data_IF_442558508868
#
_entry.id   IF_442558508868
#
_cell.length_a   1.000
_cell.length_b   1.000
_cell.length_c   1.000
_cell.angle_alpha   90.00
_cell.angle_beta   90.00
_cell.angle_gamma   90.00
#
_symmetry.space_group_name_H-M   'P 1'
#
loop_
_entity.id
_entity.type
_entity.pdbx_description
1 polymer ?
#
# COMPACT_ATOMS: atom_id res chain seq x y z
N UNK A 1 19.56 -1.75 36.52
CA UNK A 1 19.27 -1.67 34.99
C UNK A 1 18.21 -0.78 34.77
N UNK A 2 18.48 0.28 34.56
CA UNK A 2 17.53 1.14 33.96
C UNK A 2 17.25 0.74 32.69
N UNK A 3 16.68 0.29 32.31
CA UNK A 3 15.66 0.17 31.40
C UNK A 3 14.36 0.98 31.52
N UNK A 4 14.47 2.33 32.06
CA UNK A 4 13.75 3.27 32.61
C UNK A 4 13.03 4.02 31.24
N UNK A 5 12.26 3.25 30.32
CA UNK A 5 11.35 3.36 29.48
C UNK A 5 10.09 2.12 28.95
N UNK A 6 9.45 2.15 29.82
CA UNK A 6 8.30 0.97 29.70
C UNK A 6 8.24 0.30 28.39
N UNK A 7 7.27 -0.64 28.40
CA UNK A 7 7.01 -1.35 26.89
C UNK A 7 6.40 -0.07 25.77
N UNK A 8 6.16 0.83 26.07
CA UNK A 8 5.30 1.53 25.46
C UNK A 8 6.57 2.46 24.41
N UNK A 9 8.11 2.28 25.28
CA UNK A 9 9.25 2.94 24.77
C UNK A 9 10.17 1.39 23.47
N UNK A 10 9.67 0.50 23.69
CA UNK A 10 10.06 -0.45 22.72
C UNK A 10 10.41 -0.51 21.51
N UNK A 11 11.34 0.22 21.25
CA UNK A 11 11.47 0.65 19.31
C UNK A 11 12.26 1.76 19.08
N UNK A 12 13.09 2.95 20.90
CA UNK A 12 13.84 3.78 20.81
C UNK A 12 15.10 3.19 20.15
N UNK A 13 15.52 2.64 18.99
CA UNK A 13 16.57 2.15 18.70
C UNK A 13 18.19 3.74 19.52
N UNK A 14 17.63 4.10 19.39
CA UNK A 14 19.14 5.35 19.07
C UNK A 14 19.08 5.43 20.74
N UNK A 15 18.01 5.34 21.50
CA UNK A 15 18.12 5.31 22.79
C UNK A 15 18.92 4.07 23.68
N UNK A 16 19.00 2.95 22.68
CA UNK A 16 20.06 2.16 22.70
C UNK A 16 21.69 1.70 23.10
N UNK A 17 21.80 3.08 22.64
CA UNK A 17 22.86 2.77 21.94
C UNK A 17 24.29 3.26 23.05
N UNK A 18 24.24 2.31 23.78
CA UNK A 18 25.55 2.39 24.94
C UNK A 18 26.35 1.17 24.64
N UNK A 19 27.60 1.46 25.23
CA UNK A 19 28.69 0.27 25.06
C UNK A 19 28.48 -0.66 25.11
N UNK A 20 27.46 -1.32 26.60
CA UNK A 20 27.17 -1.96 26.98
C UNK A 20 25.64 -3.04 26.99
N UNK A 21 25.01 -2.56 25.64
CA UNK A 21 23.70 -2.97 25.47
C UNK A 21 23.60 -3.25 23.85
N UNK A 22 22.95 -4.31 23.33
CA UNK A 22 22.88 -4.48 22.19
C UNK A 22 21.43 -4.30 22.05
N UNK A 23 20.82 -3.48 20.99
CA UNK A 23 19.07 -3.47 20.68
C UNK A 23 19.34 -5.10 20.04
N UNK A 24 18.26 -5.68 19.97
CA UNK A 24 17.73 -6.92 19.39
C UNK A 24 16.09 -6.97 18.82
N UNK A 25 16.01 -7.81 17.93
CA UNK A 25 14.34 -7.45 17.37
C UNK A 25 14.25 -9.34 17.66
N UNK A 26 13.03 -9.31 18.12
CA UNK A 26 12.17 -10.41 18.65
C UNK A 26 10.89 -10.27 17.54
N UNK A 27 11.21 -11.35 16.59
CA UNK A 27 9.64 -11.81 15.95
C UNK A 27 9.05 -12.99 16.41
N UNK A 28 7.77 -13.33 16.55
CA UNK A 28 7.10 -14.05 16.57
C UNK A 28 6.88 -15.04 15.15
N UNK A 29 7.19 -15.64 14.73
CA UNK A 29 6.07 -16.25 13.52
C UNK A 29 5.44 -17.32 13.72
N UNK A 30 4.61 -17.51 12.97
CA UNK A 30 3.23 -18.68 12.76
C UNK A 30 4.21 -19.39 11.61
N UNK A 31 4.03 -20.52 12.03
CA UNK A 31 4.56 -22.16 11.18
C UNK A 31 2.90 -22.72 10.68
N UNK A 32 3.28 -23.20 9.48
CA UNK A 32 4.08 -22.71 7.79
C UNK A 32 3.88 -21.67 7.82
N UNK A 33 2.97 -21.11 7.91
CA UNK A 33 2.62 -19.55 7.18
C UNK A 33 4.40 -18.89 7.15
N UNK A 34 5.12 -18.79 8.20
CA UNK A 34 6.28 -18.11 8.06
C UNK A 34 6.02 -16.67 8.43
N UNK A 35 4.49 -16.29 8.91
CA UNK A 35 4.02 -15.10 9.06
C UNK A 35 4.38 -14.52 10.60
N UNK A 36 5.10 -13.34 10.86
CA UNK A 36 5.27 -12.85 11.85
C UNK A 36 4.12 -11.92 12.28
N UNK A 37 3.77 -12.34 13.34
CA UNK A 37 2.66 -12.03 14.16
C UNK A 37 2.56 -10.90 15.37
N UNK A 38 3.85 -10.74 15.92
CA UNK A 38 4.35 -10.16 17.07
C UNK A 38 5.80 -9.47 16.45
N UNK A 39 6.47 -8.05 16.61
CA UNK A 39 7.49 -7.98 16.03
C UNK A 39 7.73 -6.94 17.38
N UNK A 40 8.96 -6.97 18.10
CA UNK A 40 9.44 -6.24 19.06
C UNK A 40 10.44 -5.92 19.65
N UNK A 41 11.15 -4.41 19.63
CA UNK A 41 12.61 -3.98 19.97
C UNK A 41 12.62 -4.18 21.00
N UNK A 42 13.66 -4.51 21.91
CA UNK A 42 14.17 -4.78 23.21
C UNK A 42 16.24 -4.60 23.21
N UNK A 43 15.92 -3.85 24.69
CA UNK A 43 17.23 -3.27 24.99
C UNK A 43 18.01 -4.47 25.85
N UNK A 44 19.07 -5.49 25.58
CA UNK A 44 19.55 -6.33 25.93
C UNK A 44 21.15 -6.29 26.49
N UNK A 45 21.61 -6.48 27.38
CA UNK A 45 23.27 -6.82 27.61
C UNK A 45 23.43 -7.20 26.63
N UNK A 46 25.04 -7.32 25.89
CA UNK A 46 25.77 -7.51 25.13
C UNK A 46 26.02 -9.28 24.66
N UNK A 47 25.94 -9.71 26.52
CA UNK A 47 26.29 -11.06 27.08
C UNK A 47 24.64 -11.75 26.74
N UNK A 48 23.39 -11.40 26.34
CA UNK A 48 22.01 -12.13 26.09
C UNK A 48 21.89 -11.86 24.82
N UNK A 49 23.00 -11.03 23.87
CA UNK A 49 21.98 -11.73 22.27
C UNK A 49 21.70 -12.57 21.75
N UNK A 50 22.82 -13.63 22.62
CA UNK A 50 22.55 -14.93 21.85
C UNK A 50 20.71 -15.35 21.75
N UNK A 51 20.75 -16.47 20.56
CA UNK A 51 19.48 -17.09 19.98
C UNK A 51 18.75 -18.16 21.74
N UNK A 52 19.68 -18.91 22.32
CA UNK A 52 19.35 -19.44 23.40
C UNK A 52 19.04 -18.59 24.32
N UNK A 53 19.39 -17.64 24.84
CA UNK A 53 19.26 -17.02 26.21
C UNK A 53 17.46 -16.42 25.91
N UNK A 54 16.88 -16.58 24.60
CA UNK A 54 15.56 -16.11 24.68
C UNK A 54 14.92 -17.48 24.67
N UNK A 55 15.33 -18.57 24.39
CA UNK A 55 14.54 -19.66 24.45
C UNK A 55 13.62 -19.83 25.76
N UNK A 56 13.25 -19.33 26.64
CA UNK A 56 12.93 -19.66 27.48
C UNK A 56 11.80 -18.17 27.42
N UNK A 57 12.05 -17.14 26.99
CA UNK A 57 11.15 -16.06 26.91
C UNK A 57 10.06 -17.23 25.75
N UNK A 58 10.51 -17.70 24.80
CA UNK A 58 9.69 -18.04 23.17
C UNK A 58 8.81 -19.16 23.86
N UNK A 59 9.14 -19.92 25.08
CA UNK A 59 8.98 -20.91 25.52
C UNK A 59 7.68 -20.67 26.45
N UNK A 60 7.98 -18.98 27.25
CA UNK A 60 6.86 -18.70 27.94
C UNK A 60 5.64 -18.25 26.98
N UNK A 61 5.95 -17.50 25.92
CA UNK A 61 5.07 -17.03 24.87
C UNK A 61 4.26 -17.98 24.15
N UNK A 62 5.17 -19.38 23.80
CA UNK A 62 4.45 -20.68 23.08
C UNK A 62 3.30 -21.35 23.79
N UNK A 63 4.01 -20.78 25.41
CA UNK A 63 2.86 -21.48 26.43
C UNK A 63 1.60 -20.66 26.28
N UNK A 64 1.54 -19.55 26.39
CA UNK A 64 0.75 -18.27 26.69
C UNK A 64 -0.28 -18.31 25.58
N UNK A 65 0.25 -18.66 24.19
CA UNK A 65 -0.21 -18.79 23.00
C UNK A 65 -1.31 -19.99 22.48
N UNK A 66 -0.40 -21.11 23.34
CA UNK A 66 -0.91 -22.39 22.60
C UNK A 66 -2.60 -23.10 22.88
N UNK A 67 -3.20 -22.17 23.97
CA UNK A 67 -4.60 -22.42 23.94
C UNK A 67 -5.53 -21.38 22.28
N UNK A 68 -5.00 -20.52 21.65
CA UNK A 68 -5.19 -19.90 20.85
C UNK A 68 -5.22 -20.24 19.41
N UNK A 69 -3.94 -21.19 19.40
CA UNK A 69 -3.44 -21.54 18.09
C UNK A 69 -4.14 -23.00 17.88
N UNK A 70 -4.35 -22.78 15.98
CA UNK A 70 -4.91 -24.05 15.74
C UNK A 70 -3.86 -25.65 15.85
N UNK A 71 -4.07 -26.70 16.05
CA UNK A 71 -3.76 -27.89 16.01
C UNK A 71 -2.20 -28.04 15.01
N UNK A 72 -2.66 -27.48 14.14
CA UNK A 72 -1.53 -27.35 12.85
C UNK A 72 -0.56 -26.31 12.52
N UNK A 73 -0.86 -25.26 13.86
CA UNK A 73 0.01 -24.40 13.75
C UNK A 73 1.16 -24.46 14.88
N UNK A 74 2.42 -24.02 14.80
CA UNK A 74 2.91 -23.75 15.47
C UNK A 74 3.53 -22.19 15.71
N UNK A 75 4.41 -21.55 17.20
CA UNK A 75 4.78 -20.20 17.18
C UNK A 75 6.66 -20.43 17.50
N UNK A 76 6.97 -19.84 16.58
CA UNK A 76 8.65 -19.89 16.90
C UNK A 76 9.02 -18.34 17.01
N UNK A 77 9.94 -18.15 18.06
CA UNK A 77 10.71 -17.04 18.61
C UNK A 77 12.01 -17.19 17.92
N UNK A 78 12.31 -15.69 16.77
CA UNK A 78 13.24 -15.34 15.86
C UNK A 78 13.92 -13.92 16.18
N UNK A 79 15.03 -14.34 17.06
CA UNK A 79 16.11 -13.09 17.45
C UNK A 79 16.92 -12.48 16.13
N UNK A 80 16.41 -11.35 15.78
CA UNK A 80 17.73 -10.92 15.41
C UNK A 80 18.29 -9.87 15.59
N UNK A 81 19.69 -9.71 15.77
CA UNK A 81 20.60 -8.47 15.78
C UNK A 81 20.63 -7.68 14.70
N UNK A 82 20.01 -6.66 14.68
CA UNK A 82 19.82 -5.66 13.25
C UNK A 82 21.67 -5.37 12.80
N UNK A 83 22.39 -5.53 12.32
CA UNK A 83 23.96 -4.93 12.20
C UNK A 83 23.18 -4.03 11.39
N UNK A 84 24.46 -2.65 11.88
CA UNK A 84 24.59 -1.27 11.60
C UNK A 84 25.46 -1.52 10.30
N UNK A 85 24.01 -1.19 9.23
CA UNK A 85 23.71 -1.28 7.87
C UNK A 85 24.48 0.25 7.39
N UNK A 86 26.01 0.18 6.65
CA UNK A 86 26.60 1.16 6.12
C UNK A 86 25.53 1.68 4.89
N UNK A 87 25.52 3.35 4.83
CA UNK A 87 25.02 4.06 3.92
C UNK A 87 24.81 3.34 2.58
N UNK A 88 23.92 2.42 2.31
CA UNK A 88 23.81 2.13 0.75
C UNK A 88 23.64 2.72 -0.03
N UNK A 89 24.58 2.85 -0.91
CA UNK A 89 24.36 3.52 -2.16
C UNK A 89 22.61 3.20 -3.23
N UNK A 90 22.41 4.38 -3.52
CA UNK A 90 21.07 3.80 -4.18
C UNK A 90 21.09 2.86 -5.43
N UNK A 91 20.38 1.98 -5.55
CA UNK A 91 20.24 1.10 -6.55
C UNK A 91 20.19 1.74 -7.97
N UNK A 92 20.52 1.05 -9.17
CA UNK A 92 20.43 1.52 -10.54
C UNK A 92 18.46 1.72 -10.83
N UNK A 93 18.01 0.57 -10.24
CA UNK A 93 16.63 0.71 -10.02
C UNK A 93 15.54 1.91 -9.33
N UNK A 94 16.25 2.28 -8.03
CA UNK A 94 16.06 3.28 -7.05
C UNK A 94 16.08 4.43 -8.54
N UNK A 95 17.01 4.92 -9.09
CA UNK A 95 17.40 6.10 -9.44
C UNK A 95 16.47 6.62 -10.62
N UNK A 96 15.99 5.21 -11.32
CA UNK A 96 15.55 5.20 -12.74
C UNK A 96 13.77 5.89 -11.95
N UNK A 97 13.49 4.96 -11.26
CA UNK A 97 12.22 5.21 -10.56
C UNK A 97 11.95 6.47 -10.34
N UNK A 98 12.82 6.91 -9.38
CA UNK A 98 12.97 8.50 -9.05
C UNK A 98 12.80 9.63 -10.12
N UNK A 99 14.05 9.44 -11.29
CA UNK A 99 13.68 9.92 -12.86
C UNK A 99 12.21 10.01 -13.89
N UNK A 100 11.90 8.75 -13.90
CA UNK A 100 9.92 8.58 -14.10
C UNK A 100 9.27 9.92 -13.33
N UNK A 101 9.44 9.25 -11.56
CA UNK A 101 8.74 10.29 -10.85
C UNK A 101 8.93 11.77 -11.19
N UNK A 102 10.22 12.15 -10.99
CA UNK A 102 10.38 13.49 -11.39
C UNK A 102 9.86 13.89 -12.65
N UNK A 103 10.16 13.24 -13.98
CA UNK A 103 9.49 13.66 -14.84
C UNK A 103 7.99 14.08 -15.02
N UNK A 104 7.45 12.78 -14.55
CA UNK A 104 5.98 12.89 -14.27
C UNK A 104 5.52 14.31 -13.55
N UNK A 105 6.41 14.57 -12.56
CA UNK A 105 6.34 15.73 -11.71
C UNK A 105 6.41 17.22 -12.69
N UNK A 106 7.48 17.11 -13.83
CA UNK A 106 7.74 17.92 -14.26
C UNK A 106 6.31 18.74 -15.48
N UNK A 107 6.21 17.04 -16.11
CA UNK A 107 5.02 17.50 -17.15
C UNK A 107 3.56 17.90 -16.15
N UNK A 108 3.79 17.49 -14.89
CA UNK A 108 2.55 18.14 -14.14
C UNK A 108 2.25 19.64 -13.54
N UNK A 109 3.92 20.49 -13.42
CA UNK A 109 4.63 21.48 -13.37
C UNK A 109 3.71 22.58 -14.57
N UNK A 110 4.64 21.87 -15.86
CA UNK A 110 4.22 22.41 -17.03
C UNK A 110 2.79 22.32 -17.77
N UNK A 111 2.12 21.51 -17.45
CA UNK A 111 -0.02 21.37 -17.21
C UNK A 111 -0.15 22.33 -16.67
N UNK A 112 -0.02 22.73 -15.51
CA UNK A 112 -0.33 23.70 -14.41
C UNK A 112 -0.27 25.06 -14.89
N UNK A 113 1.53 25.33 -15.16
CA UNK A 113 1.74 27.01 -16.08
C UNK A 113 1.11 26.87 -17.37
N UNK A 114 0.81 25.95 -18.11
CA UNK A 114 0.08 26.61 -19.28
C UNK A 114 -1.36 26.91 -18.66
N UNK A 115 -2.00 26.22 -18.36
CA UNK A 115 -3.03 26.93 -17.36
C UNK A 115 -3.18 28.11 -16.81
N UNK A 116 -2.43 28.34 -15.94
CA UNK A 116 -2.39 29.61 -15.31
C UNK A 116 -2.11 30.88 -16.27
N UNK A 117 -1.02 30.49 -17.16
CA UNK A 117 -0.86 31.33 -17.94
C UNK A 117 -2.08 31.87 -19.16
N UNK A 118 -2.52 30.85 -19.40
CA UNK A 118 -3.43 31.33 -20.49
C UNK A 118 -5.47 31.43 -19.34
N UNK A 119 -5.44 31.75 -18.05
CA UNK A 119 -6.36 31.99 -17.43
C UNK A 119 -6.40 33.28 -17.22
N UNK A 120 -4.94 33.75 -16.58
CA UNK A 120 -4.93 34.73 -16.67
C UNK A 120 -4.87 36.16 -18.08
N UNK A 121 -4.69 35.86 -19.08
CA UNK A 121 -5.36 36.55 -20.60
C UNK A 121 -7.09 36.34 -21.13
N UNK A 122 -7.45 35.16 -20.57
CA UNK A 122 -8.69 35.01 -20.92
C UNK A 122 -9.39 34.20 -19.60
N UNK A 123 -10.59 34.81 -18.97
CA UNK A 123 -11.30 34.10 -18.24
C UNK A 123 -11.48 32.91 -18.40
N UNK A 124 -11.36 31.84 -18.14
CA UNK A 124 -12.04 30.18 -18.21
C UNK A 124 -10.95 30.00 -19.65
N UNK A 125 -10.21 29.34 -19.32
CA UNK A 125 -9.23 28.64 -19.88
C UNK A 125 -10.65 26.96 -20.38
N UNK A 126 -11.09 27.15 -21.57
CA UNK A 126 -11.69 25.88 -21.83
C UNK A 126 -11.19 25.00 -23.31
N UNK A 127 -11.33 23.70 -22.64
CA UNK A 127 -10.00 22.95 -23.59
C UNK A 127 -10.72 23.02 -24.83
N UNK A 128 -11.92 23.41 -25.17
CA UNK A 128 -12.38 23.45 -26.65
C UNK A 128 -11.32 24.50 -27.91
N UNK A 129 -10.92 25.12 -26.85
CA UNK A 129 -9.60 26.27 -27.33
C UNK A 129 -8.73 25.97 -28.40
N UNK A 130 -7.81 25.06 -27.47
CA UNK A 130 -6.79 23.88 -27.78
C UNK A 130 -7.07 23.05 -29.15
N UNK A 131 -8.38 22.46 -28.97
CA UNK A 131 -8.10 21.63 -30.34
C UNK A 131 -8.96 22.27 -31.41
N UNK A 132 -9.20 23.43 -31.66
CA UNK A 132 -9.50 24.43 -32.68
C UNK A 132 -8.05 24.76 -32.80
N UNK A 133 -6.99 25.29 -32.31
CA UNK A 133 -5.79 25.50 -32.52
C UNK A 133 -4.31 24.36 -32.97
N UNK A 134 -5.03 23.01 -33.30
CA UNK A 134 -4.38 21.69 -33.74
C UNK A 134 -3.14 22.12 -32.77
N UNK A 135 -3.03 22.38 -31.54
CA UNK A 135 -1.46 22.10 -31.14
C UNK A 135 -1.41 20.62 -30.03
N UNK A 136 -0.79 19.73 -30.48
CA UNK A 136 -0.92 18.71 -29.96
C UNK A 136 0.07 18.32 -28.54
N UNK A 137 1.28 19.09 -28.58
CA UNK A 137 1.87 19.05 -27.71
C UNK A 137 1.49 20.23 -26.60
N UNK A 138 0.71 20.64 -26.50
CA UNK A 138 -0.37 21.91 -25.58
C UNK A 138 -1.46 21.19 -24.96
N UNK A 139 -2.22 20.21 -25.82
CA UNK A 139 -3.14 19.32 -25.39
C UNK A 139 -2.67 18.42 -24.35
N UNK A 140 -1.67 17.47 -25.12
CA UNK A 140 -0.45 16.31 -24.05
C UNK A 140 -0.24 16.85 -22.44
N UNK A 141 0.27 18.02 -22.74
CA UNK A 141 0.11 18.55 -21.42
C UNK A 141 -0.51 19.09 -20.49
N UNK A 142 -1.07 19.78 -20.97
CA UNK A 142 -3.00 19.77 -20.63
C UNK A 142 -3.37 18.56 -19.96
N UNK A 143 -3.27 17.63 -20.40
CA UNK A 143 -3.60 16.26 -20.13
C UNK A 143 -3.04 15.58 -18.54
N UNK A 144 -1.98 16.47 -18.38
CA UNK A 144 -1.00 16.18 -16.75
C UNK A 144 -1.59 17.66 -15.97
N UNK A 145 -2.51 18.67 -16.10
CA UNK A 145 -2.97 19.40 -15.53
C UNK A 145 -3.89 18.75 -13.96
N UNK A 146 -3.21 18.70 -12.99
CA UNK A 146 -4.00 18.30 -12.02
C UNK A 146 -5.32 18.63 -11.32
N UNK A 147 -5.63 20.00 -11.17
CA UNK A 147 -6.86 20.64 -11.22
C UNK A 147 -7.99 20.14 -11.89
N UNK A 148 -7.69 20.53 -13.43
CA UNK A 148 -8.63 19.82 -14.52
C UNK A 148 -9.19 18.21 -13.76
N UNK A 149 -8.24 17.74 -13.63
CA UNK A 149 -8.11 16.16 -13.36
C UNK A 149 -8.83 16.17 -12.01
N UNK A 150 -8.77 16.81 -11.34
CA UNK A 150 -9.09 16.97 -9.85
C UNK A 150 -10.56 17.22 -9.91
N UNK A 151 -11.10 18.41 -11.12
CA UNK A 151 -12.00 18.52 -10.60
C UNK A 151 -13.14 17.24 -11.71
N UNK A 152 -12.68 16.91 -12.77
CA UNK A 152 -13.04 15.84 -13.72
C UNK A 152 -13.30 14.84 -12.52
N UNK A 153 -12.56 14.06 -11.31
CA UNK A 153 -12.82 13.25 -10.93
C UNK A 153 -13.66 13.79 -9.85
N UNK A 154 -13.89 14.51 -9.25
CA UNK A 154 -14.96 15.12 -8.15
C UNK A 154 -16.43 15.46 -8.92
N UNK A 155 -16.56 16.13 -10.31
CA UNK A 155 -17.64 16.13 -10.78
C UNK A 155 -18.57 15.06 -10.71
N UNK A 156 -19.60 14.67 -10.32
CA UNK A 156 -20.71 13.86 -10.21
C UNK A 156 -21.30 13.73 -11.83
N UNK A 157 -21.57 13.10 -12.29
CA UNK A 157 -22.20 13.11 -14.31
C UNK A 157 -23.24 12.44 -13.47
N UNK A 158 -24.80 13.05 -13.89
CA UNK A 158 -26.23 12.54 -13.56
C UNK A 158 -26.47 11.70 -15.03
N UNK A 159 -25.75 11.30 -15.40
CA UNK A 159 -25.84 10.51 -16.76
C UNK A 159 -26.13 9.04 -16.98
N UNK A 160 -25.82 8.58 -15.75
CA UNK A 160 -26.26 6.86 -16.04
C UNK A 160 -27.41 6.45 -15.28
N UNK A 161 -27.59 5.23 -16.04
CA UNK A 161 -28.64 4.50 -15.54
C UNK A 161 -29.12 4.37 -13.83
N UNK A 162 -29.82 4.72 -13.56
CA UNK A 162 -30.71 5.21 -11.97
C UNK A 162 -29.99 3.65 -11.05
N UNK A 163 -30.12 2.92 -12.03
CA UNK A 163 -30.15 1.05 -11.14
C UNK A 163 -28.53 0.83 -10.56
N UNK A 164 -28.06 1.40 -11.90
CA UNK A 164 -26.53 0.94 -11.94
C UNK A 164 -25.55 1.76 -10.92
N UNK A 165 -26.05 2.87 -10.27
CA UNK A 165 -26.02 3.45 -9.18
C UNK A 165 -25.72 3.07 -8.14
N UNK A 166 -26.68 2.50 -7.61
CA UNK A 166 -26.39 1.80 -6.63
C UNK A 166 -25.49 0.81 -6.13
N UNK A 167 -25.69 -0.61 -7.62
CA UNK A 167 -23.87 -1.26 -7.74
C UNK A 167 -22.91 -0.12 -7.13
N UNK A 168 -22.46 0.93 -8.15
CA UNK A 168 -21.05 2.17 -7.61
C UNK A 168 -21.41 2.47 -6.26
N UNK A 169 -22.25 2.31 -5.52
CA UNK A 169 -22.15 3.07 -4.37
C UNK A 169 -21.51 1.50 -2.98
N UNK A 170 -22.26 0.58 -3.47
CA UNK A 170 -21.59 -0.79 -3.17
C UNK A 170 -20.56 -0.89 -3.65
N UNK A 171 -19.64 -0.96 -4.32
CA UNK A 171 -18.62 -1.20 -4.90
C UNK A 171 -17.83 -0.09 -4.38
N UNK A 172 -17.77 1.52 -4.13
CA UNK A 172 -17.05 2.24 -3.06
C UNK A 172 -17.33 1.02 -1.89
N UNK A 173 -17.82 1.14 -1.41
CA UNK A 173 -18.00 0.64 0.24
C UNK A 173 -16.90 -0.65 0.40
N UNK A 174 -17.54 -1.39 -0.54
CA UNK A 174 -16.29 -2.35 -0.96
C UNK A 174 -14.95 -2.28 -1.04
N UNK A 175 -14.54 -1.24 -1.78
CA UNK A 175 -12.98 -0.53 -1.67
C UNK A 175 -12.80 -0.05 -0.10
N UNK A 176 -13.60 0.29 0.18
CA UNK A 176 -13.58 1.39 1.49
C UNK A 176 -13.37 0.26 2.86
N UNK A 177 -13.65 -1.13 2.57
CA UNK A 177 -13.24 -2.47 3.45
C UNK A 177 -11.99 -2.63 2.97
N UNK A 178 -11.77 -3.26 1.95
CA UNK A 178 -10.32 -3.27 1.43
C UNK A 178 -9.74 -2.75 2.15
N UNK A 179 -9.39 -1.09 1.92
CA UNK A 179 -8.31 -0.68 2.48
C UNK A 179 -8.43 -0.55 3.44
N UNK A 180 -9.36 -0.69 4.45
CA UNK A 180 -9.57 -0.58 6.06
C UNK A 180 -8.69 -1.95 6.57
N UNK A 181 -8.81 -3.06 5.90
CA UNK A 181 -8.28 -4.61 5.87
C UNK A 181 -6.89 -4.33 6.00
N UNK A 182 -6.21 -4.08 4.50
CA UNK A 182 -4.54 -3.63 4.36
C UNK A 182 -4.13 -2.52 5.26
N UNK A 183 -4.92 -1.85 5.63
CA UNK A 183 -4.42 -0.32 6.83
C UNK A 183 -4.25 -1.30 8.08
N UNK A 184 -4.73 -2.23 8.54
CA UNK A 184 -4.61 -3.09 9.81
C UNK A 184 -3.24 -3.71 8.98
N UNK A 185 -3.84 -4.47 8.51
CA UNK A 185 -2.69 -5.66 7.98
C UNK A 185 -0.85 -4.82 8.65
N UNK A 186 -0.96 -3.40 8.12
CA UNK A 186 0.24 -2.71 7.53
C UNK A 186 0.62 -2.43 8.98
N UNK A 187 -0.48 -2.33 9.97
CA UNK A 187 -0.18 -1.94 11.54
C UNK A 187 0.32 -3.30 12.34
N UNK A 188 -0.30 -4.36 11.68
CA UNK A 188 0.14 -5.79 12.50
C UNK A 188 1.70 -6.07 12.20
N UNK A 189 2.13 -5.95 10.60
CA UNK A 189 2.94 -6.23 10.24
C UNK A 189 4.37 -5.25 10.86
N UNK A 190 3.79 -4.01 11.62
CA UNK A 190 4.56 -3.53 12.06
C UNK A 190 5.21 -3.80 13.42
N UNK A 191 5.47 -2.86 14.43
CA UNK A 191 6.15 -2.83 15.56
C UNK A 191 5.44 -2.62 16.79
N UNK A 192 4.86 -3.53 17.10
CA UNK A 192 3.57 -3.66 18.24
C UNK A 192 4.01 -2.59 19.49
N UNK A 193 3.98 -1.68 19.69
CA UNK A 193 4.20 -0.48 20.89
C UNK A 193 3.67 -0.33 21.45
N UNK A 194 2.37 -0.61 21.48
CA UNK A 194 1.07 -0.64 22.67
C UNK A 194 0.47 -1.91 22.77
N UNK A 195 0.74 -2.75 23.00
CA UNK A 195 -0.09 -4.23 23.05
C UNK A 195 -1.34 -4.40 24.61
N UNK A 196 -1.44 -2.68 25.12
CA UNK A 196 -2.61 -2.66 25.62
C UNK A 196 -3.92 -2.38 24.74
N UNK A 197 -3.37 -1.18 23.72
CA UNK A 197 -4.01 -0.92 22.53
C UNK A 197 -4.48 -2.36 22.15
N UNK A 198 -3.55 -2.91 22.13
CA UNK A 198 -3.95 -4.53 21.10
C UNK A 198 -5.24 -5.03 21.35
N UNK A 199 -4.72 -5.34 22.88
CA UNK A 199 -6.63 -6.15 23.37
C UNK A 199 -7.64 -5.63 23.54
N UNK A 200 -7.31 -4.28 23.90
CA UNK A 200 -8.71 -3.03 23.98
C UNK A 200 -8.85 -3.53 22.09
N UNK A 201 -8.33 -3.16 20.82
CA UNK A 201 -9.02 -3.16 19.76
C UNK A 201 -9.59 -4.62 19.42
N UNK A 202 -9.03 -5.66 19.71
CA UNK A 202 -9.21 -7.10 19.74
C UNK A 202 -11.01 -7.24 20.70
N UNK A 203 -10.93 -6.85 21.69
CA UNK A 203 -12.37 -6.68 22.20
C UNK A 203 -13.69 -5.76 21.30
N UNK A 204 -13.25 -5.02 20.38
CA UNK A 204 -14.61 -4.56 19.56
C UNK A 204 -14.78 -5.31 18.62
N UNK A 205 -16.56 -5.36 18.77
CA UNK A 205 -17.28 -5.92 17.33
C UNK A 205 -16.55 -5.41 16.31
N UNK A 206 -16.62 -4.20 16.42
CA UNK A 206 -16.40 -4.01 15.05
C UNK A 206 -14.64 -3.93 14.73
N UNK A 207 -14.04 -4.50 15.55
CA UNK A 207 -12.42 -5.32 15.01
C UNK A 207 -13.16 -6.19 13.75
N UNK A 208 -13.95 -6.81 13.99
CA UNK A 208 -14.65 -8.18 13.18
C UNK A 208 -14.35 -7.88 11.64
N UNK A 209 -14.64 -6.35 11.60
CA UNK A 209 -14.45 -5.82 10.35
C UNK A 209 -13.08 -6.40 9.62
N UNK A 210 -12.29 -5.69 9.87
CA UNK A 210 -10.96 -6.08 9.69
C UNK A 210 -10.13 -7.24 9.17
N UNK A 211 -10.34 -8.59 9.75
CA UNK A 211 -10.22 -10.02 8.98
C UNK A 211 -11.06 -10.23 7.92
N UNK A 212 -12.37 -10.00 8.16
CA UNK A 212 -13.50 -9.71 7.08
C UNK A 212 -13.31 -9.08 5.84
N UNK A 213 -11.76 -8.78 5.77
CA UNK A 213 -11.38 -7.21 4.81
C UNK A 213 -11.32 -8.09 3.42
N UNK A 214 -10.97 -9.57 3.40
CA UNK A 214 -10.21 -10.16 2.79
C UNK A 214 -11.05 -10.89 1.66
N UNK A 215 -12.36 -11.09 2.42
CA UNK A 215 -13.63 -11.46 1.32
C UNK A 215 -14.15 -10.25 1.17
N UNK A 216 -13.60 -8.96 1.52
CA UNK A 216 -14.13 -7.56 0.59
C UNK A 216 -13.19 -7.33 -0.89
N UNK A 217 -12.25 -8.62 -1.49
CA UNK A 217 -11.84 -8.49 -2.20
C UNK A 217 -12.26 -8.50 -3.32
N UNK A 218 -12.91 -10.14 -2.71
CA UNK A 218 -13.97 -11.15 -4.14
C UNK A 218 -15.20 -9.88 -4.92
N UNK A 219 -15.53 -9.67 -3.65
CA UNK A 219 -16.72 -9.02 -3.99
C UNK A 219 -16.54 -7.60 -4.74
N UNK A 220 -15.65 -6.76 -3.83
CA UNK A 220 -15.10 -5.94 -5.12
C UNK A 220 -14.48 -6.24 -6.85
N UNK A 221 -13.90 -7.34 -6.60
CA UNK A 221 -13.74 -7.97 -8.49
C UNK A 221 -15.27 -8.24 -9.00
N UNK A 222 -15.94 -9.09 -8.35
CA UNK A 222 -17.37 -9.50 -9.19
C UNK A 222 -18.06 -8.17 -9.57
N UNK A 223 -17.93 -7.11 -8.45
CA UNK A 223 -18.74 -5.91 -8.80
C UNK A 223 -18.16 -5.21 -9.65
N UNK A 224 -16.77 -5.03 -9.77
CA UNK A 224 -16.20 -4.45 -11.29
C UNK A 224 -16.27 -5.06 -12.21
N UNK A 225 -16.43 -6.19 -12.58
CA UNK A 225 -16.56 -6.87 -13.24
C UNK A 225 -17.38 -6.91 -14.19
N UNK A 226 -18.61 -7.59 -13.16
CA UNK A 226 -20.27 -7.21 -13.66
C UNK A 226 -20.14 -5.42 -14.09
N UNK A 227 -20.04 -4.42 -13.68
CA UNK A 227 -20.41 -3.04 -14.13
C UNK A 227 -19.53 -3.03 -15.53
N UNK A 228 -18.38 -3.59 -15.73
CA UNK A 228 -17.87 -3.36 -16.77
C UNK A 228 -18.58 -3.89 -18.07
N UNK A 229 -19.11 -5.20 -17.90
CA UNK A 229 -19.96 -5.99 -18.80
C UNK A 229 -21.06 -5.51 -18.62
N UNK A 230 -21.95 -5.17 -18.34
CA UNK A 230 -22.83 -4.54 -18.08
C UNK A 230 -22.75 -2.97 -18.96
N UNK A 231 -22.22 -2.27 -18.94
CA UNK A 231 -21.43 -1.02 -19.59
C UNK A 231 -21.18 -1.28 -20.97
N UNK A 232 -20.23 -2.35 -21.22
CA UNK A 232 -20.23 -2.99 -22.27
C UNK A 232 -20.94 -3.16 -23.84
N UNK A 233 -21.85 -4.17 -22.94
CA UNK A 233 -23.27 -4.73 -23.50
C UNK A 233 -24.58 -3.10 -24.04
N UNK A 234 -24.63 -2.52 -23.10
CA UNK A 234 -25.25 -1.38 -23.04
C UNK A 234 -25.00 -0.48 -24.43
N UNK A 235 -23.45 -0.13 -24.61
CA UNK A 235 -22.81 0.31 -25.67
C UNK A 235 -22.65 -0.84 -26.81
N UNK A 236 -22.88 -1.67 -26.76
CA UNK A 236 -22.56 -2.46 -27.92
C UNK A 236 -24.00 -2.64 -28.89
N UNK A 237 -25.04 -2.93 -28.01
CA UNK A 237 -26.95 -2.89 -27.78
C UNK A 237 -26.96 -1.85 -28.96
N UNK A 238 -27.02 -0.76 -29.03
CA UNK A 238 -27.56 -0.03 -30.26
C UNK A 238 -26.72 -0.01 -31.52
N UNK A 239 -25.60 -0.55 -31.23
CA UNK A 239 -24.74 -0.37 -32.82
C UNK A 239 -25.08 -1.56 -33.23
N UNK A 240 -26.14 -2.03 -33.96
CA UNK A 240 -26.18 -3.26 -34.82
C UNK A 240 -25.50 -3.38 -35.71
N UNK A 241 -24.63 -4.55 -35.69
CA UNK A 241 -24.12 -5.11 -36.76
C UNK A 241 -22.27 -5.19 -36.80
N UNK A 242 -21.54 -4.16 -36.20
CA UNK A 242 -20.33 -3.71 -36.19
C UNK A 242 -19.00 -3.48 -35.68
N UNK A 243 -19.40 -4.16 -34.33
CA UNK A 243 -17.68 -4.19 -33.50
C UNK A 243 -17.76 -5.01 -33.82
N UNK A 244 -16.70 -5.52 -34.54
CA UNK A 244 -16.22 -7.03 -34.48
C UNK A 244 -15.03 -7.40 -33.74
N UNK A 245 -14.96 -9.02 -33.70
CA UNK A 245 -13.65 -9.08 -32.50
C UNK A 245 -12.92 -8.38 -32.17
N UNK A 246 -12.30 -7.66 -33.38
CA UNK A 246 -11.28 -6.68 -33.01
C UNK A 246 -11.10 -5.35 -32.48
N UNK A 247 -12.67 -4.92 -31.95
CA UNK A 247 -12.63 -3.88 -31.68
C UNK A 247 -13.52 -4.54 -29.84
N UNK A 248 -13.80 -5.16 -29.54
CA UNK A 248 -14.11 -5.76 -28.56
C UNK A 248 -12.65 -6.11 -27.67
N UNK A 249 -12.03 -6.67 -28.78
CA UNK A 249 -9.94 -7.12 -27.88
C UNK A 249 -9.49 -5.83 -27.75
N UNK A 250 -9.64 -4.73 -28.82
CA UNK A 250 -9.19 -3.56 -28.33
C UNK A 250 -9.27 -2.70 -26.91
N UNK A 251 -10.67 -2.42 -26.83
CA UNK A 251 -11.66 -2.33 -25.45
C UNK A 251 -10.52 -2.97 -24.39
N UNK A 252 -10.78 -4.49 -24.46
CA UNK A 252 -10.08 -5.10 -23.46
C UNK A 252 -8.47 -5.26 -23.09
N UNK A 253 -7.50 -4.64 -24.51
CA UNK A 253 -6.38 -4.35 -24.75
C UNK A 253 -6.20 -2.86 -23.68
N UNK A 254 -7.35 -1.81 -23.96
CA UNK A 254 -6.88 -0.58 -23.48
C UNK A 254 -7.46 -0.52 -22.21
N UNK A 255 -7.68 -1.60 -21.45
CA UNK A 255 -8.33 -1.53 -20.55
C UNK A 255 -7.43 -2.20 -19.48
N UNK A 256 -6.43 -3.44 -19.96
CA UNK A 256 -5.21 -4.15 -19.40
C UNK A 256 -4.09 -3.23 -19.23
N UNK A 257 -3.83 -2.15 -20.39
CA UNK A 257 -2.46 -1.14 -20.07
C UNK A 257 -2.65 -0.32 -19.07
N UNK A 258 -4.14 0.39 -19.55
CA UNK A 258 -4.63 1.50 -18.13
C UNK A 258 -4.31 0.54 -16.83
N UNK A 259 -4.39 -0.40 -16.42
CA UNK A 259 -4.41 -0.77 -15.65
C UNK A 259 -2.94 -1.44 -14.92
N UNK A 260 -2.37 -1.81 -15.66
CA UNK A 260 -1.02 -2.48 -16.00
C UNK A 260 0.60 -1.24 -15.65
N UNK A 261 0.29 -0.30 -16.41
CA UNK A 261 0.86 0.66 -15.99
C UNK A 261 0.93 1.30 -14.78
N UNK A 262 0.22 1.77 -13.84
CA UNK A 262 -0.02 1.99 -12.34
C UNK A 262 0.62 0.96 -11.69
N UNK A 263 0.30 -0.13 -11.92
CA UNK A 263 0.33 -1.47 -10.92
C UNK A 263 1.55 -1.49 -11.04
N UNK A 264 2.51 -1.84 -12.27
CA UNK A 264 3.99 -1.74 -12.54
C UNK A 264 4.77 -1.11 -12.06
N UNK A 265 4.78 0.39 -11.96
CA UNK A 265 4.96 1.63 -11.17
C UNK A 265 5.12 1.47 -10.18
N UNK A 266 3.60 1.80 -9.30
CA UNK A 266 3.67 1.12 -7.93
C UNK A 266 4.25 0.12 -7.64
N UNK A 267 4.80 -1.29 -8.26
CA UNK A 267 5.66 -2.10 -7.62
C UNK A 267 6.87 -1.84 -7.39
N UNK A 268 7.62 -1.49 -8.53
CA UNK A 268 8.86 -0.90 -8.77
C UNK A 268 8.78 0.26 -8.21
N UNK A 269 7.93 1.25 -7.71
CA UNK A 269 8.44 2.16 -6.56
C UNK A 269 8.36 1.45 -4.99
N UNK A 270 7.55 0.88 -4.56
CA UNK A 270 7.65 -0.11 -3.56
C UNK A 270 8.98 -0.84 -3.13
N UNK A 271 9.28 -1.84 -4.42
CA UNK A 271 10.33 -2.51 -4.39
C UNK A 271 11.53 -1.49 -4.30
N UNK A 272 12.04 -0.34 -5.04
CA UNK A 272 13.35 -0.02 -5.48
C UNK A 272 13.50 1.48 -4.87
N UNK A 273 12.43 1.96 -4.02
CA UNK A 273 12.18 3.44 -3.53
C UNK A 273 11.97 3.73 -2.34
N UNK A 274 11.18 2.93 -1.86
CA UNK A 274 10.26 2.60 -0.64
C UNK A 274 11.33 2.05 0.67
N UNK A 275 12.51 1.29 -0.10
CA UNK A 275 13.20 1.08 1.14
C UNK A 275 14.26 2.03 1.52
N UNK A 276 14.26 3.39 0.55
CA UNK A 276 15.18 4.25 1.42
C UNK A 276 14.09 5.69 2.11
N UNK A 277 12.80 5.41 1.67
CA UNK A 277 11.87 6.70 2.84
C UNK A 277 11.86 6.26 4.24
N UNK A 278 12.29 4.73 4.35
CA UNK A 278 12.40 5.07 6.22
C UNK A 278 13.24 4.76 6.84
N UNK A 279 13.69 5.04 7.97
CA UNK A 279 15.04 4.45 8.80
C UNK A 279 14.29 3.61 9.98
N UNK A 280 15.81 2.81 10.12
CA UNK A 280 15.64 1.92 11.57
C UNK A 280 15.62 0.33 11.18
N UNK A 281 15.62 -0.25 12.26
CA UNK A 281 15.99 -1.79 12.21
C UNK A 281 14.49 -2.32 11.68
N UNK A 282 13.28 -1.85 12.23
CA UNK A 282 12.57 -2.75 11.95
C UNK A 282 11.88 -2.06 11.03
N UNK A 283 12.13 -0.98 10.41
CA UNK A 283 11.79 -0.76 8.98
C UNK A 283 12.48 -1.83 8.00
N UNK A 284 13.98 -2.14 7.96
CA UNK A 284 14.83 -2.84 7.32
C UNK A 284 14.72 -4.19 7.16
N UNK A 285 13.83 -5.11 8.57
CA UNK A 285 13.53 -5.98 8.69
C UNK A 285 12.27 -6.41 8.22
N UNK A 286 11.43 -5.36 8.31
CA UNK A 286 10.09 -5.48 7.08
C UNK A 286 10.17 -5.43 5.83
N UNK A 287 11.16 -4.91 5.42
CA UNK A 287 11.94 -4.81 3.98
C UNK A 287 11.70 -6.37 3.92
N UNK A 288 12.94 -6.47 4.19
CA UNK A 288 13.82 -8.03 4.11
C UNK A 288 13.13 -9.22 3.99
N UNK A 289 11.71 -8.85 4.85
CA UNK A 289 10.55 -10.09 4.40
C UNK A 289 9.83 -10.06 3.12
N UNK A 290 9.63 -8.89 2.97
CA UNK A 290 8.80 -7.97 1.95
C UNK A 290 9.18 -8.77 0.56
N UNK A 291 10.52 -8.59 0.58
CA UNK A 291 11.89 -8.60 -0.41
C UNK A 291 11.90 -10.87 -0.55
N UNK A 292 11.99 -11.51 0.45
CA UNK A 292 11.97 -12.79 0.71
C UNK A 292 11.23 -13.66 -0.12
N UNK A 293 9.88 -12.66 -0.71
CA UNK A 293 9.10 -13.54 -1.11
C UNK A 293 8.79 -14.09 -2.91
N UNK A 294 10.11 -12.57 -3.19
CA UNK A 294 10.24 -12.37 -4.51
C UNK A 294 11.77 -13.06 -5.55
#
# INVERSE_FOLDING_TARGET
LNSAKGPNQLGDFEACKAETVEYILLALELQPLNMPVVRMGLCVPSECANQDSFKDISDFIKKQAEPYLPEDMDIIAKVTVPREVLAQSMSAGAIIVLIVTGLVGVLWLLGMLITYTNIGNNGNFRSDKIEEKKMTWALALHSFNPIVNLQKLFTVKDGGDKTLNVLNGVRVLSIGWVILGHSFSFVFFGAVVNTQTLSTLFDSDLFSLVPGGVFAVDSFFFLSGFLTFALLISKMYPKRGMIGIVNTILIYFHRYYRLIFPLVYIQFFTMYVVRYLGNGPMYRTGWDFLNQSC
#
